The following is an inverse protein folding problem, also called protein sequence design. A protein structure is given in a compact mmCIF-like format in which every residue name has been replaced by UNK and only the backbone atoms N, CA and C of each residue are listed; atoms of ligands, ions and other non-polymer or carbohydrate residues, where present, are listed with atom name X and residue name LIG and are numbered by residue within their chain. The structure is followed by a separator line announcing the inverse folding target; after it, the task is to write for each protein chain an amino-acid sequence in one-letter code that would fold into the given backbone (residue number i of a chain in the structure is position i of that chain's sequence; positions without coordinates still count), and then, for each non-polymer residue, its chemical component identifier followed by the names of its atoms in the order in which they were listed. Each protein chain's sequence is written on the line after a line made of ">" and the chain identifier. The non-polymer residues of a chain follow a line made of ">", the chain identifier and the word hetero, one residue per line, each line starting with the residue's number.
data_IF_211166758620
#
_entry.id   IF_211166758620
#
_cell.length_a   1.000
_cell.length_b   1.000
_cell.length_c   1.000
_cell.angle_alpha   90.00
_cell.angle_beta   90.00
_cell.angle_gamma   90.00
#
_symmetry.space_group_name_H-M   'P 1'
#
loop_
_entity.id
_entity.type
_entity.pdbx_description
1 polymer ?
#
# COMPACT_ATOMS: atom_id res chain seq x y z
N UNK A 1 13.80 -1.40 -22.39
CA UNK A 1 13.93 -0.28 -21.40
C UNK A 1 13.11 -0.51 -20.24
N UNK A 2 12.01 -1.04 -20.89
CA UNK A 2 10.72 -1.72 -19.79
C UNK A 2 11.43 -2.98 -19.40
N UNK A 3 12.65 -3.83 -19.78
CA UNK A 3 12.56 -4.89 -18.73
C UNK A 3 13.76 -4.88 -18.31
N UNK A 4 14.20 -3.94 -17.99
CA UNK A 4 15.39 -3.39 -16.68
C UNK A 4 14.94 -3.01 -15.66
N UNK A 5 13.80 -2.75 -15.44
CA UNK A 5 13.24 -3.18 -14.11
C UNK A 5 12.47 -3.96 -13.28
N UNK A 6 12.82 -5.35 -14.14
CA UNK A 6 12.71 -6.54 -13.97
C UNK A 6 13.68 -6.99 -13.10
N UNK A 7 14.29 -6.19 -12.12
CA UNK A 7 15.37 -6.69 -11.19
C UNK A 7 14.88 -7.59 -10.28
N UNK A 8 14.55 -8.92 -10.40
CA UNK A 8 14.90 -9.74 -9.16
C UNK A 8 14.02 -9.11 -7.78
N UNK A 9 12.73 -9.71 -7.73
CA UNK A 9 11.75 -10.36 -6.69
C UNK A 9 11.47 -11.96 -7.18
N UNK A 10 11.23 -12.73 -6.47
CA UNK A 10 10.80 -13.92 -6.51
C UNK A 10 8.95 -13.40 -6.59
N UNK A 11 7.94 -13.24 -7.36
CA UNK A 11 6.93 -13.43 -7.12
C UNK A 11 6.28 -13.39 -5.61
N UNK A 12 5.77 -12.86 -4.42
CA UNK A 12 5.80 -12.99 -3.14
C UNK A 12 3.94 -14.31 -3.09
N UNK A 13 4.30 -15.35 -3.19
CA UNK A 13 3.10 -15.95 -3.02
C UNK A 13 2.49 -15.31 -1.67
N UNK A 14 0.83 -15.10 -2.17
CA UNK A 14 0.11 -15.28 -0.36
C UNK A 14 0.74 -15.95 0.00
N UNK A 15 0.25 -17.18 0.04
CA UNK A 15 0.45 -18.76 1.05
C UNK A 15 1.86 -17.95 1.89
N UNK A 16 2.92 -17.24 1.49
CA UNK A 16 4.23 -16.73 1.93
C UNK A 16 3.80 -15.18 2.82
N UNK A 17 2.65 -14.76 2.74
CA UNK A 17 1.97 -13.30 3.88
C UNK A 17 1.52 -14.13 4.58
N UNK A 18 1.40 -13.60 5.90
CA UNK A 18 0.63 -13.88 7.02
C UNK A 18 -0.83 -13.31 7.23
N UNK A 19 -1.81 -13.70 7.64
CA UNK A 19 -3.07 -12.55 8.02
C UNK A 19 -2.81 -11.54 7.86
N UNK A 20 -2.35 -11.70 8.93
CA UNK A 20 -2.02 -10.12 9.85
C UNK A 20 -1.03 -8.97 9.05
N UNK A 21 0.16 -9.31 8.04
CA UNK A 21 0.93 -8.81 6.91
C UNK A 21 -0.46 -8.14 5.91
N UNK A 22 -1.14 -9.19 5.56
CA UNK A 22 -2.39 -8.83 4.71
C UNK A 22 -3.24 -7.95 5.09
N UNK A 23 -3.73 -7.82 6.22
CA UNK A 23 -4.12 -6.73 6.92
C UNK A 23 -3.74 -5.20 6.96
N UNK A 24 -2.29 -5.51 7.49
CA UNK A 24 -1.74 -4.71 7.67
C UNK A 24 -1.01 -3.68 6.20
N UNK A 25 -1.22 -4.42 4.89
CA UNK A 25 -0.99 -3.85 3.62
C UNK A 25 -1.88 -3.12 3.51
N UNK A 26 -3.40 -3.73 3.63
CA UNK A 26 -4.71 -3.04 2.78
C UNK A 26 -4.66 -1.95 3.91
N UNK A 27 -4.67 -1.74 4.98
CA UNK A 27 -4.49 -1.13 6.26
C UNK A 27 -4.03 0.61 5.53
N UNK A 28 -2.80 -0.13 5.18
CA UNK A 28 -1.38 1.02 4.88
C UNK A 28 -1.97 1.78 3.47
N UNK A 29 -2.33 1.16 2.31
CA UNK A 29 -2.74 1.64 1.12
C UNK A 29 -4.11 2.12 1.48
N UNK A 30 -4.96 2.19 2.73
CA UNK A 30 -6.07 3.07 3.06
C UNK A 30 -5.64 3.96 3.34
N UNK A 31 -4.76 4.25 4.47
CA UNK A 31 -3.66 5.24 5.15
C UNK A 31 -3.69 6.30 3.84
N UNK A 32 -2.91 5.79 2.85
CA UNK A 32 -2.18 6.50 1.61
C UNK A 32 -3.25 7.01 1.24
N UNK A 33 -4.47 6.43 0.46
CA UNK A 33 -5.56 6.97 -0.13
C UNK A 33 -6.22 8.14 0.64
N UNK A 34 -6.37 8.11 2.05
CA UNK A 34 -6.79 8.71 3.24
C UNK A 34 -6.18 10.09 2.87
N UNK A 35 -4.75 10.25 2.75
CA UNK A 35 -3.49 11.31 2.79
C UNK A 35 -3.67 11.91 1.50
N UNK A 36 -4.44 11.30 0.36
CA UNK A 36 -4.70 11.65 -1.09
C UNK A 36 -5.75 12.01 -1.00
N UNK A 37 -6.73 12.31 -0.04
CA UNK A 37 -8.31 12.79 -0.15
C UNK A 37 -8.91 12.24 -0.46
N UNK A 38 -9.06 10.24 -0.70
CA UNK A 38 -9.63 9.62 -1.02
C UNK A 38 -10.56 9.91 -2.69
N UNK A 39 -10.41 10.83 -3.61
CA UNK A 39 -11.26 11.53 -4.90
C UNK A 39 -10.37 10.61 -6.13
N UNK A 40 -9.62 9.64 -6.28
CA UNK A 40 -9.29 9.37 -6.99
C UNK A 40 -9.78 8.09 -7.03
N UNK A 41 -10.48 7.23 -8.53
CA UNK A 41 -11.14 6.36 -8.67
C UNK A 41 -10.53 4.89 -9.25
N UNK A 42 -9.11 5.29 -9.45
CA UNK A 42 -7.95 4.53 -9.77
C UNK A 42 -7.56 3.86 -8.37
N UNK A 43 -7.26 4.59 -7.67
CA UNK A 43 -7.04 4.30 -6.38
C UNK A 43 -8.12 3.23 -5.39
N UNK A 44 -9.24 3.93 -5.61
CA UNK A 44 -10.08 2.78 -5.37
C UNK A 44 -10.56 1.72 -5.99
N UNK A 45 -9.82 1.59 -7.16
CA UNK A 45 -10.19 0.21 -8.07
C UNK A 45 -8.98 -0.73 -7.47
N UNK A 46 -8.03 -0.22 -7.32
CA UNK A 46 -6.84 -0.74 -6.71
C UNK A 46 -7.02 -1.46 -5.35
N UNK A 47 -7.50 -0.38 -4.41
CA UNK A 47 -7.58 -0.95 -3.13
C UNK A 47 -8.49 -2.36 -2.62
N UNK A 48 -9.71 -2.49 -4.13
CA UNK A 48 -11.11 -3.43 -4.35
C UNK A 48 -9.64 -4.44 -4.84
N UNK A 49 -9.12 -4.09 -5.37
CA UNK A 49 -8.28 -5.79 -6.50
C UNK A 49 -7.37 -5.99 -5.53
N UNK A 50 -6.31 -5.33 -4.76
CA UNK A 50 -5.49 -5.70 -3.44
C UNK A 50 -6.44 -6.48 -2.54
N UNK A 51 -7.25 -5.50 -2.21
CA UNK A 51 -8.22 -6.52 -1.10
C UNK A 51 -8.39 -7.64 -1.80
N UNK A 52 -8.85 -8.05 -2.80
CA UNK A 52 -9.49 -9.25 -3.38
C UNK A 52 -8.19 -10.28 -3.39
N UNK A 53 -6.92 -9.69 -3.97
CA UNK A 53 -5.57 -9.84 -3.96
C UNK A 53 -5.20 -11.18 -2.81
N UNK A 54 -5.54 -10.42 -1.83
CA UNK A 54 -5.36 -10.77 -0.32
C UNK A 54 -6.32 -11.78 0.19
N UNK A 55 -7.25 -11.90 -0.62
CA UNK A 55 -8.14 -12.57 -0.32
C UNK A 55 -9.29 -12.15 1.08
N UNK A 56 -9.68 -10.82 1.13
CA UNK A 56 -10.56 -10.27 1.90
C UNK A 56 -12.05 -10.30 0.62
N UNK A 57 -13.00 -9.83 1.54
CA UNK A 57 -14.24 -10.33 0.60
C UNK A 57 -14.47 -8.74 0.28
N UNK A 58 -15.68 -8.66 -0.92
CA UNK A 58 -15.58 -7.95 -1.99
C UNK A 58 -16.56 -6.85 -1.16
N UNK A 59 -17.66 -7.11 -0.33
CA UNK A 59 -18.62 -6.20 0.33
C UNK A 59 -17.75 -5.71 1.29
N UNK A 60 -16.84 -6.33 2.00
CA UNK A 60 -16.01 -5.78 3.10
C UNK A 60 -15.16 -4.44 2.48
N UNK A 61 -14.00 -4.90 1.38
CA UNK A 61 -13.26 -3.79 0.62
C UNK A 61 -14.29 -2.59 0.07
N UNK A 62 -15.54 -3.32 0.06
CA UNK A 62 -16.17 -2.02 -1.19
C UNK A 62 -16.50 -0.72 0.63
N UNK A 63 -16.88 -1.39 1.49
CA UNK A 63 -17.74 -0.92 2.74
C UNK A 63 -16.73 0.04 3.38
N UNK A 64 -15.45 -0.91 3.32
CA UNK A 64 -14.15 -0.19 4.16
C UNK A 64 -13.06 1.32 2.84
N UNK A 65 -13.84 1.45 1.87
CA UNK A 65 -14.10 2.29 1.04
C UNK A 65 -14.75 3.53 1.39
N UNK A 66 -15.87 2.93 1.38
CA UNK A 66 -17.27 3.67 1.38
C UNK A 66 -16.90 4.93 2.74
N UNK A 67 -16.38 4.57 3.62
CA UNK A 67 -16.47 5.03 5.10
C UNK A 67 -14.97 5.21 5.70
N UNK A 68 -14.17 5.26 4.40
CA UNK A 68 -12.82 5.45 4.55
C UNK A 68 -12.28 6.86 5.55
N UNK A 69 -13.07 7.61 4.79
CA UNK A 69 -12.77 9.37 5.53
C UNK A 69 -13.27 9.22 7.13
N UNK A 70 -14.74 8.76 7.00
CA UNK A 70 -15.17 8.98 8.20
C UNK A 70 -14.94 7.85 9.55
N UNK A 71 -13.64 6.73 9.63
CA UNK A 71 -13.80 5.71 9.85
C UNK A 71 -12.13 6.14 11.20
N UNK A 72 -13.01 6.75 11.91
CA UNK A 72 -11.03 7.24 13.45
C UNK A 72 -11.02 5.84 13.71
N UNK A 73 -11.08 4.61 13.29
CA UNK A 73 -10.12 3.42 13.79
C UNK A 73 -9.35 3.46 13.25
N UNK A 74 -8.87 3.73 11.77
CA UNK A 74 -7.71 3.15 11.03
C UNK A 74 -6.77 4.19 11.51
N UNK A 75 -5.81 2.91 12.26
CA UNK A 75 -4.62 3.82 12.87
C UNK A 75 -3.62 4.91 11.46
N UNK A 76 -3.16 5.94 11.98
CA UNK A 76 -2.38 6.60 11.22
C UNK A 76 -0.82 6.41 11.53
N UNK A 77 -0.81 5.37 12.41
CA UNK A 77 0.84 4.73 12.32
C UNK A 77 1.19 4.12 11.29
N UNK A 78 2.88 4.46 10.72
CA UNK A 78 3.49 3.51 9.97
C UNK A 78 2.89 2.52 9.58
N UNK A 79 2.87 1.23 8.58
CA UNK A 79 2.46 0.19 8.65
C UNK A 79 4.14 -0.74 9.29
N UNK A 80 3.54 -1.24 9.74
CA UNK A 80 4.92 -2.97 10.04
C UNK A 80 4.68 -4.05 10.27
N UNK A 81 5.89 -4.65 8.85
CA UNK A 81 5.29 -5.82 8.48
C UNK A 81 6.17 -6.75 9.40
N UNK A 82 5.95 -8.21 9.61
CA UNK A 82 6.66 -9.51 10.11
C UNK A 82 8.31 -9.26 9.58
N UNK A 83 8.62 -9.23 8.42
CA UNK A 83 9.71 -8.91 7.80
C UNK A 83 9.98 -7.97 6.88
N UNK A 84 11.43 -7.94 6.30
CA UNK A 84 11.88 -6.90 5.65
C UNK A 84 11.33 -7.03 4.47
N UNK A 85 11.39 -8.20 3.56
CA UNK A 85 11.00 -8.40 2.34
C UNK A 85 9.09 -8.52 2.44
N UNK A 86 8.22 -8.29 3.14
CA UNK A 86 7.49 -7.91 2.99
C UNK A 86 7.24 -6.82 3.08
N UNK A 87 7.80 -5.85 3.74
CA UNK A 87 7.69 -4.17 3.90
C UNK A 87 8.44 -3.99 2.92
N UNK A 88 9.64 -4.06 2.16
CA UNK A 88 9.94 -3.92 1.06
C UNK A 88 8.95 -4.26 -0.18
N UNK A 89 8.49 -5.14 -0.57
CA UNK A 89 7.32 -5.70 -1.21
C UNK A 89 6.10 -4.25 -1.09
N UNK A 90 5.18 -4.39 0.01
CA UNK A 90 4.27 -3.07 0.23
C UNK A 90 4.99 -2.03 -0.14
N UNK A 91 5.87 -1.00 0.11
CA UNK A 91 6.57 -0.04 -0.23
C UNK A 91 7.03 0.25 -1.26
N UNK A 92 7.61 -0.59 -2.58
CA UNK A 92 7.31 -0.46 -3.89
C UNK A 92 5.86 -0.42 -4.56
N UNK A 93 4.88 -1.74 -4.16
CA UNK A 93 3.49 -2.02 -5.15
C UNK A 93 3.10 -0.35 -4.71
N UNK A 94 3.10 -0.11 -3.34
CA UNK A 94 2.15 1.43 -3.54
C UNK A 94 2.74 2.61 -4.02
N UNK A 95 4.34 2.70 -4.20
CA UNK A 95 4.78 3.39 -5.31
C UNK A 95 4.51 3.32 -6.16
N UNK A 96 4.60 1.94 -7.10
CA UNK A 96 4.35 2.25 -8.53
C UNK A 96 2.62 2.00 -8.75
N UNK A 97 1.55 1.79 -7.94
CA UNK A 97 0.17 1.85 -7.62
C UNK A 97 0.63 3.66 -7.79
N UNK A 98 0.89 4.14 -6.75
CA UNK A 98 0.53 5.94 -6.65
C UNK A 98 1.30 6.60 -8.48
N UNK A 99 1.91 6.22 -8.67
CA UNK A 99 2.83 6.38 -9.52
C UNK A 99 2.00 5.88 -11.23
N UNK A 100 1.26 5.43 -11.64
CA UNK A 100 0.37 4.84 -12.49
C UNK A 100 -1.12 5.39 -11.95
N UNK A 101 -1.85 5.81 -10.77
CA UNK A 101 -2.75 6.61 -10.65
C UNK A 101 -2.52 7.94 -10.31
N UNK A 102 -1.24 8.37 -10.50
CA UNK A 102 -0.61 10.10 -10.62
C UNK A 102 -1.33 10.80 -9.29
N UNK A 103 -1.62 9.85 -8.42
CA UNK A 103 -2.21 10.53 -7.22
C UNK A 103 -1.26 10.72 -6.09
N UNK A 104 0.22 10.84 -5.91
CA UNK A 104 0.85 10.95 -4.62
C UNK A 104 0.67 12.22 -4.05
N UNK A 105 0.25 12.30 -3.25
CA UNK A 105 0.53 13.67 -2.47
C UNK A 105 2.00 13.55 -1.40
N UNK A 106 2.08 14.85 -1.27
CA UNK A 106 3.38 15.23 -0.15
C UNK A 106 3.19 14.22 1.42
N UNK A 107 2.08 14.49 1.91
CA UNK A 107 1.77 13.88 2.39
C UNK A 107 1.65 12.43 2.69
N UNK A 108 1.23 11.44 1.71
CA UNK A 108 1.53 10.16 1.61
C UNK A 108 2.75 9.66 1.75
N UNK A 109 3.58 10.55 0.92
CA UNK A 109 4.98 10.58 0.26
C UNK A 109 5.93 10.49 1.60
N UNK A 110 5.61 11.20 2.55
CA UNK A 110 5.94 11.38 4.09
C UNK A 110 5.94 10.50 4.65
N UNK A 111 4.40 9.68 4.63
CA UNK A 111 4.28 8.71 5.45
C UNK A 111 4.95 7.28 4.98
N UNK A 112 5.31 7.06 3.90
CA UNK A 112 5.57 5.80 2.77
C UNK A 112 7.39 5.98 3.77
N UNK A 113 7.80 7.20 3.72
CA UNK A 113 9.27 7.27 3.73
C UNK A 113 9.66 7.03 5.76
N UNK A 114 8.00 7.32 6.55
CA UNK A 114 8.05 6.79 7.71
C UNK A 114 7.48 5.15 7.90
N UNK A 115 6.90 4.86 6.99
CA UNK A 115 7.52 3.37 6.83
C UNK A 115 8.11 2.43 6.49
N UNK A 116 8.94 3.06 5.78
CA UNK A 116 10.81 2.72 5.00
C UNK A 116 11.44 2.64 6.93
N UNK A 117 11.47 3.83 7.72
CA UNK A 117 12.08 4.01 8.89
C UNK A 117 11.16 3.02 9.78
N UNK A 118 9.97 2.67 9.86
CA UNK A 118 9.17 1.74 10.90
C UNK A 118 10.26 0.35 10.59
N UNK A 119 9.93 0.19 9.25
CA UNK A 119 10.59 -1.37 9.14
C UNK A 119 11.49 -1.49 9.01
N UNK A 120 12.82 -0.28 9.32
CA UNK A 120 14.33 -0.54 9.30
C UNK A 120 14.78 -1.21 8.23
N UNK A 121 14.33 -0.72 7.22
CA UNK A 121 14.92 -1.43 5.70
C UNK A 121 15.69 -0.28 5.01
N UNK A 122 16.25 -0.57 4.36
CA UNK A 122 17.06 0.57 3.46
C UNK A 122 16.81 0.60 2.34
N UNK A 123 15.57 1.41 1.55
CA UNK A 123 14.78 1.30 1.17
C UNK A 123 14.59 3.16 0.34
N UNK A 124 14.57 3.44 -1.08
CA UNK A 124 14.54 5.08 -1.07
C UNK A 124 13.46 5.26 -1.64
N UNK A 125 12.36 6.42 -1.28
CA UNK A 125 11.18 6.71 -1.68
C UNK A 125 11.19 8.01 -1.98
N UNK A 126 11.18 8.44 -3.26
CA UNK A 126 11.15 9.69 -4.17
C UNK A 126 9.74 9.49 -5.41
N UNK A 127 9.74 10.96 -5.62
CA UNK A 127 8.37 11.14 -6.21
C UNK A 127 9.21 10.80 -7.78
N UNK A 128 8.25 9.88 -8.52
CA UNK A 128 8.59 9.64 -9.66
C UNK A 128 8.27 10.96 -10.89
N UNK A 129 9.18 11.48 -11.15
CA UNK A 129 8.69 12.82 -12.35
C UNK A 129 7.82 12.65 -13.53
#
# INVERSE_FOLDING_TARGET
>A
MLEKLTISYKKMNIDDITYKDRSEFLRGFATIIRKNNCSNQDEKTMFSIIGKYFGFEEGFCQKSFEHLMENKYISEMPSVFSNELIAQFFIRDAMNIMAQTQSMSDTALKWLKQTVNANKIDFVVEKID
#
